data_IF_361545213593
#
_entry.id   IF_361545213593
#
_cell.length_a   1.000
_cell.length_b   1.000
_cell.length_c   1.000
_cell.angle_alpha   90.00
_cell.angle_beta   90.00
_cell.angle_gamma   90.00
#
_symmetry.space_group_name_H-M   'P 1'
#
loop_
_entity.id
_entity.type
_entity.pdbx_description
1 polymer ?
#
# COMPACT_ATOMS: atom_id res chain seq x y z
N UNK A 1 14.08 -4.40 4.32
CA UNK A 1 12.78 -4.18 3.38
C UNK A 1 12.84 -2.78 2.89
N UNK A 2 12.76 -2.34 1.58
CA UNK A 2 12.80 -1.19 0.84
C UNK A 2 11.00 -0.23 0.84
N UNK A 3 11.92 1.16 1.75
CA UNK A 3 10.74 2.09 1.42
C UNK A 3 10.23 2.86 0.11
N UNK A 4 9.57 2.31 -0.21
CA UNK A 4 8.94 2.81 -1.27
C UNK A 4 8.04 4.66 -1.45
N UNK A 5 8.16 5.34 -2.61
CA UNK A 5 7.61 6.61 -2.84
C UNK A 5 6.23 6.33 -3.27
N UNK A 6 5.32 6.05 -2.63
CA UNK A 6 3.92 5.72 -3.55
C UNK A 6 2.91 7.24 -4.07
N UNK A 7 2.71 7.72 -5.39
CA UNK A 7 1.63 8.54 -5.53
C UNK A 7 0.67 7.48 -5.82
N UNK A 8 -0.70 7.94 -4.83
CA UNK A 8 -1.71 7.36 -5.16
C UNK A 8 -2.84 8.72 -5.49
N UNK A 9 -2.94 8.57 -6.78
CA UNK A 9 -3.77 9.72 -7.42
C UNK A 9 -5.62 8.74 -6.97
N UNK A 10 -6.31 10.43 -6.66
CA UNK A 10 -7.62 10.10 -7.25
C UNK A 10 -8.22 9.57 -8.22
N UNK A 11 -9.33 8.65 -8.01
CA UNK A 11 -10.04 8.39 -9.10
C UNK A 11 -11.00 9.35 -9.33
N UNK A 12 -11.81 9.09 -10.78
CA UNK A 12 -13.13 10.32 -10.87
C UNK A 12 -14.07 10.40 -9.46
N UNK A 13 -14.46 9.60 -9.09
CA UNK A 13 -15.33 9.54 -7.74
C UNK A 13 -14.21 9.89 -6.40
N UNK A 14 -12.95 10.46 -6.52
CA UNK A 14 -12.07 11.19 -5.63
C UNK A 14 -11.73 10.73 -4.78
N UNK A 15 -11.57 9.10 -5.08
CA UNK A 15 -11.19 8.04 -4.26
C UNK A 15 -9.89 8.00 -4.28
N UNK A 16 -9.18 7.19 -3.02
CA UNK A 16 -7.73 6.46 -2.79
C UNK A 16 -7.42 5.48 -2.78
N UNK A 17 -6.54 4.91 -2.91
CA UNK A 17 -6.25 3.34 -2.01
C UNK A 17 -5.37 4.10 -0.84
N UNK A 18 -5.83 3.76 0.49
CA UNK A 18 -5.10 3.71 1.59
C UNK A 18 -4.24 2.53 2.16
N UNK A 19 -3.11 2.78 2.10
CA UNK A 19 -2.41 1.56 2.90
C UNK A 19 -2.85 0.86 3.91
N UNK A 20 -2.33 1.70 4.71
CA UNK A 20 -2.32 1.47 6.65
C UNK A 20 -3.76 1.03 6.61
N UNK A 21 -4.70 1.49 6.29
CA UNK A 21 -6.16 1.23 6.45
C UNK A 21 -6.05 -0.11 5.32
N UNK A 22 -5.85 -0.68 4.53
CA UNK A 22 -5.99 -1.63 3.30
C UNK A 22 -7.16 -1.68 3.22
N UNK A 23 -7.88 -0.14 2.34
CA UNK A 23 -9.03 -0.09 1.57
C UNK A 23 -8.90 0.96 0.78
N UNK A 24 -9.93 1.02 -0.31
CA UNK A 24 -10.47 2.42 -1.12
C UNK A 24 -11.17 3.16 -0.09
N UNK A 25 -10.66 4.72 -0.21
CA UNK A 25 -11.59 5.63 0.55
C UNK A 25 -11.72 6.89 -0.21
N UNK A 26 -12.96 7.54 0.48
CA UNK A 26 -12.85 9.27 -0.40
C UNK A 26 -11.87 10.11 0.17
N UNK A 27 -11.04 10.15 -0.73
CA UNK A 27 -10.16 11.21 0.13
C UNK A 27 -10.41 13.15 -0.19
N UNK A 28 -11.08 12.94 0.94
CA UNK A 28 -12.01 14.23 1.35
C UNK A 28 -11.55 15.06 2.66
N UNK A 29 -12.08 16.17 2.99
CA UNK A 29 -11.38 16.76 4.37
C UNK A 29 -11.08 15.95 5.49
N UNK A 30 -12.47 15.25 5.85
CA UNK A 30 -12.43 14.24 7.51
C UNK A 30 -11.37 12.95 6.59
N UNK A 31 -10.96 12.66 5.66
CA UNK A 31 -9.88 11.32 4.80
C UNK A 31 -8.59 12.32 5.20
N UNK A 32 -8.52 13.54 5.38
CA UNK A 32 -7.50 13.99 5.34
C UNK A 32 -6.69 14.60 7.08
N UNK A 33 -7.77 14.78 7.55
CA UNK A 33 -7.52 15.00 9.03
C UNK A 33 -7.54 14.19 10.03
N UNK A 34 -8.61 13.23 9.19
CA UNK A 34 -8.94 12.35 10.70
C UNK A 34 -7.76 11.08 10.76
N UNK A 35 -7.63 10.98 9.68
CA UNK A 35 -6.67 9.19 8.93
C UNK A 35 -5.54 9.74 8.60
N UNK A 36 -5.02 10.71 7.72
CA UNK A 36 -3.94 11.36 6.94
C UNK A 36 -3.10 12.21 8.10
N UNK A 37 -3.40 13.37 8.50
CA UNK A 37 -2.77 14.00 9.96
C UNK A 37 -1.75 13.22 10.63
N UNK A 38 -2.44 12.15 11.07
CA UNK A 38 -2.04 11.15 11.72
C UNK A 38 -0.94 9.77 11.73
N UNK A 39 -1.05 9.54 10.22
CA UNK A 39 -0.64 8.43 9.36
C UNK A 39 0.94 8.48 9.21
N UNK A 40 1.42 7.54 9.67
CA UNK A 40 3.27 7.22 9.61
C UNK A 40 3.80 6.94 8.46
N UNK A 41 2.91 6.81 7.51
CA UNK A 41 2.98 6.76 6.12
C UNK A 41 3.08 7.85 5.32
N UNK A 42 2.26 9.12 5.61
CA UNK A 42 1.78 9.96 5.15
C UNK A 42 2.99 10.86 4.61
N UNK A 43 3.24 11.65 3.59
CA UNK A 43 4.66 12.36 3.37
C UNK A 43 3.73 13.44 2.10
N UNK A 44 2.73 13.90 1.36
CA UNK A 44 2.09 14.92 1.14
C UNK A 44 0.58 14.88 0.16
N UNK A 45 0.47 15.40 -0.85
CA UNK A 45 -1.21 15.32 -0.86
C UNK A 45 -0.96 15.42 -2.47
N UNK A 46 0.41 14.89 -3.40
CA UNK A 46 0.54 14.96 -4.99
C UNK A 46 -0.07 16.38 -5.52
N UNK A 47 0.50 17.24 -5.51
CA UNK A 47 0.23 18.35 -5.59
C UNK A 47 -1.95 18.73 -5.73
N UNK A 48 -2.18 18.11 -4.93
CA UNK A 48 -4.02 18.19 -4.36
C UNK A 48 -4.99 16.82 -5.55
N UNK A 49 -3.54 16.43 -6.32
CA UNK A 49 -4.46 15.04 -7.03
C UNK A 49 -4.83 14.22 -6.24
N UNK A 50 -3.98 13.35 -5.08
CA UNK A 50 -3.87 12.33 -4.50
C UNK A 50 -3.47 12.18 -3.19
N UNK A 51 -2.79 11.22 -2.51
CA UNK A 51 -1.94 11.29 -1.22
C UNK A 51 -0.44 10.95 -1.61
N UNK A 52 0.68 11.14 -1.58
CA UNK A 52 1.85 10.71 -0.62
C UNK A 52 1.83 9.96 0.17
N UNK A 53 2.59 8.58 0.08
CA UNK A 53 2.99 7.96 0.82
C UNK A 53 3.93 7.27 0.89
N UNK A 54 4.85 7.10 1.98
CA UNK A 54 5.76 5.97 2.01
C UNK A 54 6.11 4.65 3.05
N UNK A 55 6.25 3.71 2.65
CA UNK A 55 5.65 1.88 3.14
C UNK A 55 6.89 1.39 2.62
N UNK A 56 7.07 -0.02 3.64
CA UNK A 56 7.61 -0.74 2.60
C UNK A 56 6.69 -1.73 1.86
N UNK A 57 7.00 -1.61 0.55
CA UNK A 57 6.36 -2.33 -0.02
C UNK A 57 7.09 -3.43 -0.73
N UNK A 58 6.31 -4.73 -0.49
CA UNK A 58 7.09 -5.96 -1.10
C UNK A 58 6.74 -6.60 -2.14
N UNK A 59 5.89 -5.45 -3.08
CA UNK A 59 5.90 -5.79 -4.25
C UNK A 59 7.30 -5.23 -5.42
N UNK A 60 7.08 -5.96 -6.33
CA UNK A 60 8.27 -5.40 -7.60
C UNK A 60 8.06 -4.25 -8.47
N UNK A 61 7.01 -3.00 -7.32
CA UNK A 61 7.15 -1.53 -8.28
C UNK A 61 7.62 -0.80 -8.37
N UNK A 62 7.83 0.09 -9.00
CA UNK A 62 9.13 1.30 -9.25
C UNK A 62 9.29 2.37 -8.01
N UNK A 63 10.29 3.22 -8.00
CA UNK A 63 10.02 4.04 -6.96
C UNK A 63 10.37 5.54 -7.97
N UNK A 64 9.50 6.35 -7.31
CA UNK A 64 8.61 6.58 -6.99
C UNK A 64 7.46 5.99 -7.74
N UNK A 65 6.45 4.85 -7.09
CA UNK A 65 5.19 4.12 -7.81
C UNK A 65 4.10 4.82 -7.83
N UNK A 66 3.55 5.07 -8.69
CA UNK A 66 2.37 6.07 -9.01
C UNK A 66 1.08 5.03 -9.32
N UNK A 67 0.11 4.97 -8.73
CA UNK A 67 -1.31 4.60 -8.51
C UNK A 67 -2.32 5.08 -9.22
N UNK A 68 -2.69 5.07 -10.31
CA UNK A 68 -4.06 5.77 -11.03
C UNK A 68 -5.22 5.12 -10.78
N UNK A 69 -5.59 3.86 -10.36
CA UNK A 69 -6.60 2.89 -9.88
C UNK A 69 -6.49 2.63 -8.62
N UNK A 70 -7.01 3.23 -7.61
CA UNK A 70 -7.40 2.60 -6.33
C UNK A 70 -7.72 1.10 -6.15
N UNK A 71 -8.62 0.49 -7.11
CA UNK A 71 -8.95 -0.39 -6.65
C UNK A 71 -7.93 -1.41 -7.35
N UNK A 72 -7.39 -1.31 -8.71
CA UNK A 72 -6.24 -2.50 -8.89
C UNK A 72 -5.12 -2.20 -8.19
N UNK A 73 -4.88 -0.79 -7.18
CA UNK A 73 -3.82 -0.88 -6.56
C UNK A 73 -3.88 -1.50 -5.02
N UNK A 74 -5.15 -1.60 -4.70
CA UNK A 74 -5.89 -2.35 -3.83
C UNK A 74 -5.51 -3.75 -3.97
N UNK A 75 -6.28 -4.28 -4.88
CA UNK A 75 -5.85 -5.72 -4.74
C UNK A 75 -4.70 -5.96 -5.53
N UNK A 76 -3.50 -5.67 -5.94
CA UNK A 76 -2.31 -6.03 -6.49
C UNK A 76 -1.58 -5.90 -5.13
N UNK A 77 -1.84 -5.05 -3.88
CA UNK A 77 -1.31 -4.80 -2.74
C UNK A 77 -1.86 -6.36 -1.48
N UNK A 78 -2.90 -7.01 -2.04
CA UNK A 78 -2.83 -8.04 -1.36
C UNK A 78 -2.51 -9.24 -1.96
N UNK A 79 -1.43 -8.93 -2.56
CA UNK A 79 -1.19 -10.38 -3.38
C UNK A 79 0.01 -11.03 -2.33
N UNK A 80 0.16 -11.55 -1.65
CA UNK A 80 0.92 -12.67 -0.85
C UNK A 80 2.04 -13.46 -1.75
N UNK A 81 3.52 -12.39 -2.16
CA UNK A 81 4.37 -13.32 -2.32
C UNK A 81 4.94 -14.40 -1.60
N UNK A 82 4.18 -15.66 -1.52
CA UNK A 82 4.65 -16.65 -0.75
C UNK A 82 6.45 -17.64 -1.22
N UNK A 83 7.20 -16.56 -0.92
CA UNK A 83 8.55 -17.33 -1.39
C UNK A 83 8.58 -18.83 -1.04
N UNK A 84 9.20 -19.50 -1.92
CA UNK A 84 9.38 -21.04 -1.64
C UNK A 84 10.48 -20.95 -0.80
N UNK A 85 11.15 -20.37 -0.08
CA UNK A 85 11.73 -20.84 1.04
C UNK A 85 11.22 -21.07 2.50
N UNK A 86 9.88 -20.89 2.27
CA UNK A 86 9.15 -20.62 3.57
C UNK A 86 8.15 -21.73 4.38
N UNK A 87 8.79 -23.10 3.07
CA UNK A 87 7.75 -24.41 3.65
C UNK A 87 8.96 -25.29 4.23
N UNK A 88 10.03 -24.99 4.18
CA UNK A 88 11.28 -26.16 4.75
C UNK A 88 11.05 -26.35 6.45
N UNK A 89 10.33 -25.63 6.95
CA UNK A 89 10.87 -25.81 8.37
C UNK A 89 9.42 -26.54 8.98
N UNK A 90 8.65 -27.30 8.33
CA UNK A 90 7.27 -28.55 9.07
C UNK A 90 7.42 -29.48 9.22
N UNK A 91 9.07 -30.43 8.33
CA UNK A 91 8.88 -32.13 7.98
C UNK A 91 10.43 -32.36 8.53
N UNK A 92 10.44 -32.85 9.70
CA UNK A 92 11.62 -33.36 10.09
C UNK A 92 10.88 -34.37 11.48
N UNK A 93 9.77 -35.21 11.49
CA UNK A 93 9.50 -35.82 12.02
C UNK A 93 10.88 -37.21 12.32
N UNK A 94 11.30 -37.04 12.91
CA UNK A 94 12.20 -38.09 13.80
C UNK A 94 12.08 -39.12 13.25
N UNK A 95 12.37 -40.08 12.42
CA UNK A 95 13.10 -41.49 12.77
C UNK A 95 13.36 -41.81 13.77
N UNK A 96 12.46 -43.18 14.62
CA UNK A 96 13.58 -43.72 15.76
C UNK A 96 12.23 -45.31 15.69
#
# INVERSE_FOLDING_TARGET
MRQIHHINLKDESGRIYCCLRNKVVKFDEKQRHDFCGGCSMFAGEAGGLGVECVWEDLRPVSDPHTAQDPAAEWRSNQIKHIWPADHLATCIVNTT
#
